data_IF_367863962505
#
_entry.id   IF_367863962505
#
_cell.length_a   1.000
_cell.length_b   1.000
_cell.length_c   1.000
_cell.angle_alpha   90.00
_cell.angle_beta   90.00
_cell.angle_gamma   90.00
#
_symmetry.space_group_name_H-M   'P 1'
#
loop_
_entity.id
_entity.type
_entity.pdbx_description
1 polymer ?
#
# COMPACT_ATOMS: atom_id res chain seq x y z
N UNK A 1 12.96 -3.14 9.51
CA UNK A 1 12.92 -2.75 8.48
C UNK A 1 12.51 -4.62 7.70
N UNK A 2 12.09 -5.20 8.68
CA UNK A 2 12.17 -7.16 8.34
C UNK A 2 10.67 -7.18 6.89
N UNK A 3 9.85 -6.39 7.33
CA UNK A 3 8.66 -6.45 6.54
C UNK A 3 8.39 -5.86 5.10
N UNK A 4 9.43 -4.19 4.99
CA UNK A 4 9.72 -3.80 3.54
C UNK A 4 10.60 -4.51 2.25
N UNK A 5 11.47 -5.21 3.39
CA UNK A 5 12.55 -6.30 2.64
C UNK A 5 11.49 -7.52 2.05
N UNK A 6 10.96 -8.08 2.91
CA UNK A 6 10.36 -9.44 2.27
C UNK A 6 9.02 -8.59 1.65
N UNK A 7 8.27 -7.50 1.26
CA UNK A 7 7.25 -6.99 0.11
C UNK A 7 8.33 -6.71 -1.00
N UNK A 8 10.06 -6.47 -1.04
CA UNK A 8 10.79 -5.80 -1.97
C UNK A 8 10.79 -7.63 -2.88
N UNK A 9 10.43 -8.39 -1.94
CA UNK A 9 10.67 -9.84 -3.00
C UNK A 9 9.49 -10.41 -3.66
N UNK A 10 8.45 -9.72 -3.20
CA UNK A 10 7.08 -10.06 -3.72
C UNK A 10 6.92 -9.92 -5.53
N UNK A 11 6.51 -10.35 -6.54
CA UNK A 11 6.43 -10.29 -7.85
C UNK A 11 4.98 -9.63 -7.87
N UNK A 12 5.16 -8.47 -8.48
CA UNK A 12 3.99 -7.70 -8.80
C UNK A 12 3.30 -8.98 -9.67
N UNK A 13 2.00 -9.09 -9.84
CA UNK A 13 1.19 -10.59 -10.47
C UNK A 13 0.09 -9.43 -11.04
N UNK A 14 -0.07 -8.42 -11.05
CA UNK A 14 -1.30 -7.73 -11.76
C UNK A 14 -0.72 -7.35 -12.81
N UNK A 15 -2.05 -7.32 -13.52
CA UNK A 15 -1.43 -6.50 -15.44
C UNK A 15 -0.69 -5.43 -15.42
N UNK A 16 -0.07 -4.77 -16.32
CA UNK A 16 0.48 -3.59 -16.35
C UNK A 16 -0.22 -2.55 -15.98
N UNK A 17 -1.62 -2.93 -16.68
CA UNK A 17 -2.29 -1.63 -16.92
C UNK A 17 -3.24 -1.35 -15.49
N UNK A 18 -3.25 -2.17 -14.38
CA UNK A 18 -3.32 -2.10 -12.92
C UNK A 18 -2.76 -1.68 -12.03
N UNK A 19 -1.29 -1.05 -12.45
CA UNK A 19 -0.58 -0.60 -11.33
C UNK A 19 -0.10 0.58 -11.52
N UNK A 20 -1.12 1.08 -11.30
CA UNK A 20 -1.60 2.70 -11.23
C UNK A 20 -0.28 3.22 -10.29
N UNK A 21 0.02 2.46 -8.97
CA UNK A 21 1.16 2.40 -7.82
C UNK A 21 1.61 0.78 -7.98
N UNK A 22 3.10 0.77 -7.42
CA UNK A 22 3.97 -0.26 -6.96
C UNK A 22 3.37 -0.86 -5.91
N UNK A 23 3.11 -2.25 -6.22
CA UNK A 23 2.68 -2.65 -4.96
C UNK A 23 2.96 -2.65 -3.95
N UNK A 24 4.71 -2.55 -3.67
CA UNK A 24 4.94 -2.09 -2.28
C UNK A 24 4.63 -1.13 -1.71
N UNK A 25 4.17 0.12 -2.22
CA UNK A 25 3.66 1.39 -2.31
C UNK A 25 2.38 1.27 -1.47
N UNK A 26 1.38 0.76 -2.05
CA UNK A 26 0.02 -0.07 -1.72
C UNK A 26 0.05 -1.05 -0.41
N UNK A 27 1.01 -1.95 -0.13
CA UNK A 27 1.19 -2.30 0.82
C UNK A 27 1.42 -1.32 2.00
N UNK A 28 2.70 -0.51 1.76
CA UNK A 28 2.99 0.31 3.42
C UNK A 28 1.73 1.24 3.23
N UNK A 29 1.04 1.63 2.77
CA UNK A 29 -0.20 2.85 2.69
C UNK A 29 -0.93 1.81 3.30
N UNK A 30 -1.83 0.33 3.07
CA UNK A 30 -2.33 -0.48 3.89
C UNK A 30 -2.02 -0.59 5.28
N UNK A 31 -0.40 -1.22 5.75
CA UNK A 31 -0.05 -1.04 6.85
C UNK A 31 -0.01 -0.32 7.62
N UNK A 32 -0.18 0.56 7.09
CA UNK A 32 0.12 2.29 8.17
C UNK A 32 -1.27 2.67 8.38
N UNK A 33 -2.27 2.31 7.11
CA UNK A 33 -3.51 2.86 7.70
C UNK A 33 -4.02 1.92 8.90
N UNK A 34 -3.82 0.84 8.89
CA UNK A 34 -4.41 -0.45 9.59
C UNK A 34 -3.53 -0.08 11.02
N UNK A 35 -2.58 0.11 10.97
CA UNK A 35 -1.86 0.59 12.30
C UNK A 35 -2.41 2.10 12.96
N UNK A 36 -2.93 2.96 12.31
CA UNK A 36 -3.76 4.24 12.69
C UNK A 36 -5.13 3.58 12.99
N UNK A 37 -5.29 2.64 12.70
CA UNK A 37 -6.85 2.58 13.34
C UNK A 37 -8.03 2.48 12.53
N UNK A 38 -7.47 2.67 10.90
CA UNK A 38 -8.53 2.13 9.94
C UNK A 38 -8.61 1.08 9.70
N UNK A 39 -10.18 0.68 9.63
CA UNK A 39 -10.53 -0.78 9.19
C UNK A 39 -11.50 -0.94 8.07
N UNK A 40 -11.55 -0.20 7.15
CA UNK A 40 -11.98 -0.14 5.72
C UNK A 40 -11.61 0.33 4.50
N UNK A 41 -11.59 -0.11 3.59
CA UNK A 41 -10.89 0.00 2.32
C UNK A 41 -11.25 1.51 2.18
N UNK A 42 -12.17 2.28 2.32
CA UNK A 42 -12.64 3.66 1.64
C UNK A 42 -11.68 4.14 2.71
N UNK A 43 -10.86 4.39 4.10
CA UNK A 43 -10.82 4.86 5.11
C UNK A 43 -9.27 4.76 4.50
N UNK A 44 -8.94 3.32 4.15
CA UNK A 44 -7.48 3.12 3.94
C UNK A 44 -7.01 3.92 2.81
N UNK A 45 -8.08 3.88 1.62
CA UNK A 45 -7.78 4.36 0.45
C UNK A 45 -7.64 5.83 0.74
N UNK A 46 -8.74 6.54 1.15
CA UNK A 46 -8.75 8.32 1.53
C UNK A 46 -7.65 8.56 2.32
N UNK A 47 -6.88 7.44 3.31
CA UNK A 47 -5.37 8.06 4.15
C UNK A 47 -4.45 8.03 2.83
N UNK A 48 -4.62 6.89 2.07
CA UNK A 48 -3.42 6.88 1.16
C UNK A 48 -3.12 8.40 0.15
N UNK A 49 -4.67 8.52 -0.59
CA UNK A 49 -5.05 9.88 -1.41
C UNK A 49 -4.45 11.17 -0.81
N UNK A 50 -5.06 11.07 0.59
CA UNK A 50 -3.81 12.49 1.37
C UNK A 50 -2.82 12.30 1.81
N UNK A 51 -1.86 11.92 1.62
CA UNK A 51 -0.56 11.22 1.84
C UNK A 51 -0.09 11.15 1.01
N UNK A 52 -0.33 11.54 -0.74
CA UNK A 52 0.44 10.92 -1.66
C UNK A 52 1.61 11.39 -2.32
N UNK A 53 2.21 12.37 -1.83
CA UNK A 53 3.81 12.63 -1.46
C UNK A 53 4.77 12.14 -0.95
N UNK A 54 4.12 10.67 0.16
CA UNK A 54 4.70 10.26 0.87
C UNK A 54 5.37 9.18 0.30
#
# INVERSE_FOLDING_TARGET
MIIIEQLKKVKDTRSHINQVYPVIKVAFVVITAMLCGQNKWTDIKDFGEGNIDW
#
